data_IF_204761020360
#
_entry.id   IF_204761020360
#
_cell.length_a   1.000
_cell.length_b   1.000
_cell.length_c   1.000
_cell.angle_alpha   90.00
_cell.angle_beta   90.00
_cell.angle_gamma   90.00
#
_symmetry.space_group_name_H-M   'P 1'
#
loop_
_entity.id
_entity.type
_entity.pdbx_description
1 polymer ?
#
# COMPACT_ATOMS: atom_id res chain seq x y z
N UNK A 1 -1.06 -60.53 2.58
CA UNK A 1 -2.27 -61.79 2.54
C UNK A 1 -3.04 -60.57 2.20
N UNK A 2 -4.10 -60.79 1.22
CA UNK A 2 -4.42 -62.21 0.64
C UNK A 2 -5.10 -61.55 -0.97
N UNK A 3 -4.87 -61.77 -2.12
CA UNK A 3 -5.43 -61.61 -3.19
C UNK A 3 -6.70 -62.59 -3.01
N UNK A 4 -8.04 -61.65 -3.22
CA UNK A 4 -9.35 -62.13 -3.25
C UNK A 4 -10.05 -61.05 -4.28
N UNK A 5 -9.69 -61.71 -5.66
CA UNK A 5 -10.73 -61.72 -6.81
C UNK A 5 -11.79 -62.60 -7.25
N UNK A 6 -13.06 -61.42 -7.25
CA UNK A 6 -14.59 -62.35 -7.21
C UNK A 6 -14.03 -63.55 -8.27
N UNK A 7 -14.90 -64.81 -7.77
CA UNK A 7 -15.06 -66.00 -8.54
C UNK A 7 -16.12 -65.83 -9.52
N UNK A 8 -16.25 -65.85 -10.77
CA UNK A 8 -17.49 -66.24 -12.08
C UNK A 8 -17.88 -67.65 -11.84
N UNK A 9 -19.40 -68.05 -10.92
CA UNK A 9 -20.01 -69.15 -11.14
C UNK A 9 -21.02 -68.53 -12.51
N UNK A 10 -20.61 -70.32 -13.20
CA UNK A 10 -21.86 -70.20 -14.48
C UNK A 10 -23.09 -71.22 -13.94
N UNK A 11 -24.19 -70.58 -14.29
CA UNK A 11 -25.47 -71.16 -15.03
C UNK A 11 -26.08 -72.21 -14.17
N UNK A 12 -27.48 -72.43 -14.80
CA UNK A 12 -27.83 -72.86 -15.55
C UNK A 12 -29.54 -72.49 -16.10
N UNK A 13 -29.44 -72.30 -17.58
CA UNK A 13 -30.71 -73.11 -17.75
C UNK A 13 -32.23 -72.55 -18.33
N UNK A 14 -32.71 -72.35 -19.71
CA UNK A 14 -33.42 -72.36 -20.98
C UNK A 14 -34.48 -71.42 -20.84
N UNK A 15 -34.81 -70.87 -21.96
CA UNK A 15 -35.73 -70.11 -23.01
C UNK A 15 -36.96 -69.34 -21.73
N UNK A 16 -36.62 -67.84 -21.66
CA UNK A 16 -37.81 -66.90 -22.58
C UNK A 16 -37.18 -65.66 -22.60
N UNK A 17 -36.07 -65.62 -22.54
CA UNK A 17 -35.11 -64.10 -22.60
C UNK A 17 -34.36 -63.52 -23.76
N UNK A 18 -34.68 -64.35 -24.56
CA UNK A 18 -33.91 -64.01 -25.73
C UNK A 18 -34.42 -62.56 -26.59
N UNK A 19 -35.88 -62.33 -26.09
CA UNK A 19 -36.16 -60.89 -26.36
C UNK A 19 -35.70 -59.65 -25.70
N UNK A 20 -35.18 -60.25 -24.20
CA UNK A 20 -34.71 -59.66 -23.02
C UNK A 20 -33.01 -59.00 -23.20
N UNK A 21 -32.70 -59.73 -23.84
CA UNK A 21 -31.10 -59.88 -24.52
C UNK A 21 -30.83 -59.17 -25.32
N UNK A 22 -31.59 -59.39 -26.52
CA UNK A 22 -31.58 -58.70 -27.55
C UNK A 22 -32.12 -57.07 -27.55
N UNK A 23 -32.66 -56.32 -26.96
CA UNK A 23 -33.25 -54.97 -26.57
C UNK A 23 -31.86 -54.63 -25.12
N UNK A 24 -31.46 -55.67 -24.46
CA UNK A 24 -30.00 -55.15 -23.75
C UNK A 24 -28.77 -55.36 -24.47
N UNK A 25 -28.38 -55.65 -25.64
CA UNK A 25 -27.84 -55.76 -26.46
C UNK A 25 -28.10 -54.10 -27.32
N UNK A 26 -28.83 -54.10 -27.84
CA UNK A 26 -29.45 -52.52 -28.76
C UNK A 26 -29.36 -51.35 -27.44
N UNK A 27 -29.69 -51.68 -26.10
CA UNK A 27 -29.05 -50.87 -25.13
C UNK A 27 -28.17 -50.38 -24.55
N UNK A 28 -27.23 -51.29 -25.07
CA UNK A 28 -25.78 -51.25 -24.58
C UNK A 28 -25.57 -51.07 -25.62
N UNK A 29 -25.25 -51.42 -27.11
CA UNK A 29 -24.80 -50.37 -28.27
C UNK A 29 -25.32 -48.74 -28.53
N UNK A 30 -26.25 -49.01 -27.65
CA UNK A 30 -26.57 -47.41 -28.11
C UNK A 30 -26.24 -46.60 -27.11
N UNK A 31 -26.09 -47.15 -25.67
CA UNK A 31 -24.96 -46.67 -24.41
C UNK A 31 -23.51 -46.55 -25.27
N UNK A 32 -22.88 -47.20 -25.60
CA UNK A 32 -21.85 -46.82 -26.14
C UNK A 32 -21.46 -46.41 -27.43
N UNK A 33 -22.58 -46.19 -28.32
CA UNK A 33 -22.85 -45.33 -29.46
C UNK A 33 -22.81 -43.84 -28.55
N UNK A 34 -24.15 -43.64 -27.57
CA UNK A 34 -23.69 -42.24 -26.62
C UNK A 34 -22.43 -41.75 -26.07
N UNK A 35 -21.89 -42.73 -25.20
CA UNK A 35 -20.11 -42.69 -24.82
C UNK A 35 -19.64 -42.46 -26.12
N UNK A 36 -19.73 -42.61 -26.94
CA UNK A 36 -18.53 -42.70 -28.42
C UNK A 36 -19.01 -41.04 -28.69
N UNK A 37 -20.18 -40.85 -28.63
CA UNK A 37 -20.80 -39.11 -28.98
C UNK A 37 -19.88 -38.04 -28.16
N UNK A 38 -20.17 -38.67 -26.59
CA UNK A 38 -19.75 -37.96 -25.23
C UNK A 38 -18.29 -37.90 -25.66
N UNK A 39 -17.69 -39.01 -25.81
CA UNK A 39 -16.19 -38.86 -25.85
C UNK A 39 -15.72 -37.87 -26.97
N UNK A 40 -16.69 -38.36 -28.11
CA UNK A 40 -15.81 -37.01 -29.14
C UNK A 40 -16.20 -35.47 -28.88
N UNK A 41 -17.02 -35.00 -28.46
CA UNK A 41 -17.47 -33.77 -28.02
C UNK A 41 -16.40 -33.47 -27.01
N UNK A 42 -15.98 -34.12 -26.20
CA UNK A 42 -14.74 -33.75 -25.08
C UNK A 42 -13.36 -34.04 -25.35
N UNK A 43 -13.23 -34.73 -27.04
CA UNK A 43 -11.66 -34.12 -27.69
C UNK A 43 -11.58 -32.49 -27.99
N UNK A 44 -12.79 -32.38 -28.39
CA UNK A 44 -12.56 -30.81 -28.81
C UNK A 44 -12.98 -29.77 -27.66
N UNK A 45 -13.31 -30.13 -26.61
CA UNK A 45 -13.75 -29.53 -25.40
C UNK A 45 -13.15 -28.89 -24.40
N UNK A 46 -12.03 -30.23 -24.13
CA UNK A 46 -10.53 -30.52 -23.65
C UNK A 46 -9.73 -29.72 -23.66
N UNK A 47 -9.35 -29.72 -25.06
CA UNK A 47 -8.14 -28.98 -25.62
C UNK A 47 -8.86 -27.58 -25.61
N UNK A 48 -10.05 -26.83 -25.95
CA UNK A 48 -10.38 -25.59 -25.20
C UNK A 48 -10.70 -25.16 -24.22
N UNK A 49 -11.05 -25.78 -23.26
CA UNK A 49 -10.87 -25.90 -22.11
C UNK A 49 -9.55 -25.31 -21.34
N UNK A 50 -8.78 -26.16 -22.20
CA UNK A 50 -7.15 -26.21 -21.27
C UNK A 50 -6.00 -25.33 -22.24
N UNK A 51 -6.25 -24.81 -23.30
CA UNK A 51 -5.90 -23.86 -23.77
C UNK A 51 -5.50 -22.42 -23.17
N UNK A 52 -6.55 -22.09 -22.48
CA UNK A 52 -6.62 -20.59 -22.33
C UNK A 52 -5.69 -20.79 -20.53
N UNK A 53 -5.63 -22.16 -20.23
CA UNK A 53 -4.92 -22.52 -18.46
C UNK A 53 -3.09 -22.64 -18.95
N UNK A 54 -3.07 -23.20 -20.58
CA UNK A 54 -1.61 -23.67 -20.76
C UNK A 54 -1.14 -22.29 -21.44
N UNK A 55 -1.82 -21.74 -21.63
CA UNK A 55 -1.20 -20.23 -22.70
C UNK A 55 -0.56 -19.61 -21.34
N UNK A 56 0.99 -19.30 -20.89
CA UNK A 56 1.23 -18.63 -20.46
C UNK A 56 1.22 -16.98 -20.62
N UNK A 57 -0.27 -16.78 -20.39
CA UNK A 57 0.02 -15.34 -20.50
C UNK A 57 0.95 -14.48 -19.91
N UNK A 58 1.38 -13.56 -20.96
CA UNK A 58 2.39 -12.50 -21.11
C UNK A 58 2.21 -11.53 -19.60
N UNK A 59 3.06 -12.01 -18.60
CA UNK A 59 2.44 -10.34 -17.20
C UNK A 59 2.48 -9.03 -17.75
N UNK A 60 1.29 -8.36 -17.24
CA UNK A 60 1.42 -6.91 -17.17
C UNK A 60 2.63 -6.39 -17.46
N UNK A 61 3.71 -6.76 -17.04
CA UNK A 61 4.88 -6.28 -17.30
C UNK A 61 5.83 -6.77 -17.96
N UNK A 62 5.48 -7.80 -18.97
CA UNK A 62 5.97 -8.26 -20.57
C UNK A 62 5.63 -7.79 -21.57
N UNK A 63 4.41 -7.26 -20.89
CA UNK A 63 3.48 -6.25 -22.61
C UNK A 63 3.98 -5.18 -22.57
N UNK A 64 4.20 -4.18 -21.39
CA UNK A 64 4.73 -3.01 -20.99
C UNK A 64 6.28 -2.82 -21.56
N UNK A 65 6.57 -4.27 -21.19
CA UNK A 65 8.65 -4.04 -21.47
C UNK A 65 8.91 -4.31 -22.89
N UNK A 66 7.91 -5.19 -23.51
CA UNK A 66 8.01 -5.17 -25.29
C UNK A 66 8.03 -4.20 -26.43
N UNK A 67 6.84 -2.92 -25.20
CA UNK A 67 6.16 -2.53 -26.11
C UNK A 67 7.63 -0.60 -26.33
N UNK A 68 8.11 -1.13 -25.59
CA UNK A 68 9.02 0.46 -25.95
C UNK A 68 10.60 -0.26 -26.35
N UNK A 69 10.91 0.25 -27.26
CA UNK A 69 12.47 -0.12 -27.33
C UNK A 69 12.58 1.21 -27.48
N UNK A 70 12.96 2.02 -26.05
CA UNK A 70 13.52 2.99 -25.71
C UNK A 70 14.91 2.96 -26.38
N UNK A 71 15.23 3.29 -27.54
CA UNK A 71 16.59 3.93 -27.59
C UNK A 71 16.81 5.29 -26.68
N UNK A 72 17.73 4.87 -26.13
CA UNK A 72 18.44 5.18 -25.16
C UNK A 72 18.30 7.28 -25.52
N UNK A 73 17.12 7.73 -24.85
CA UNK A 73 16.48 8.91 -24.81
C UNK A 73 17.26 9.99 -23.98
N UNK A 74 18.61 10.56 -24.53
CA UNK A 74 19.66 10.93 -23.75
C UNK A 74 18.40 12.50 -23.00
N UNK A 75 18.28 12.76 -22.30
CA UNK A 75 17.76 13.98 -21.47
C UNK A 75 19.19 15.12 -21.14
N UNK A 76 18.77 16.20 -21.58
CA UNK A 76 19.70 17.63 -21.07
C UNK A 76 18.62 18.24 -20.41
N UNK A 77 19.35 19.25 -19.58
CA UNK A 77 19.11 20.14 -18.63
C UNK A 77 18.34 21.33 -19.39
N UNK A 78 17.48 22.19 -18.59
CA UNK A 78 16.43 22.89 -19.64
C UNK A 78 16.80 24.29 -18.83
N UNK A 79 18.15 24.36 -18.04
CA UNK A 79 18.60 25.53 -17.77
C UNK A 79 19.97 26.13 -17.92
N UNK A 80 20.29 27.02 -18.47
CA UNK A 80 21.79 27.53 -18.36
C UNK A 80 23.25 26.63 -17.47
N UNK A 81 22.58 26.34 -16.40
CA UNK A 81 23.13 25.40 -15.32
C UNK A 81 23.05 24.14 -15.63
N UNK A 82 24.06 24.01 -16.56
CA UNK A 82 24.71 22.61 -16.74
C UNK A 82 25.66 21.40 -15.31
N UNK A 83 25.28 21.97 -14.71
CA UNK A 83 26.31 21.43 -13.28
C UNK A 83 24.95 20.82 -12.35
N UNK A 84 25.48 19.71 -11.81
CA UNK A 84 24.28 19.01 -10.50
C UNK A 84 25.13 19.57 -9.12
N UNK A 85 23.75 20.52 -9.00
CA UNK A 85 24.01 21.21 -8.11
C UNK A 85 22.81 21.20 -6.79
N UNK A 86 22.48 21.56 -5.99
CA UNK A 86 21.98 21.12 -4.69
C UNK A 86 20.35 22.45 -5.54
N UNK A 87 20.63 23.23 -6.11
CA UNK A 87 19.63 23.60 -6.63
C UNK A 87 18.76 23.68 -8.08
N UNK A 88 19.64 22.72 -8.76
CA UNK A 88 19.68 22.40 -10.53
C UNK A 88 19.23 20.66 -10.19
N UNK A 89 18.60 20.10 -8.81
CA UNK A 89 17.96 18.86 -9.07
C UNK A 89 16.92 18.44 -9.94
N UNK A 90 16.76 17.23 -10.72
CA UNK A 90 16.10 17.02 -11.67
C UNK A 90 15.22 16.11 -11.43
N UNK A 91 14.32 15.49 -12.27
CA UNK A 91 13.14 14.62 -11.70
C UNK A 91 13.08 14.17 -13.34
N UNK A 92 13.68 12.73 -14.26
CA UNK A 92 12.85 12.69 -15.70
C UNK A 92 11.43 12.03 -15.48
N UNK A 93 10.85 12.95 -16.22
CA UNK A 93 9.38 12.15 -16.69
C UNK A 93 8.80 11.91 -17.92
N UNK A 94 8.28 10.86 -18.33
CA UNK A 94 7.26 10.52 -19.51
C UNK A 94 6.17 11.62 -19.80
N UNK A 95 6.43 12.11 -20.78
CA UNK A 95 5.71 13.59 -20.78
C UNK A 95 4.30 11.84 -21.67
N UNK A 96 2.72 13.14 -21.89
CA UNK A 96 1.95 12.56 -22.29
C UNK A 96 2.44 12.09 -23.89
N UNK A 97 2.94 12.94 -25.00
CA UNK A 97 3.46 12.75 -26.44
C UNK A 97 4.57 11.85 -25.97
N UNK A 98 4.80 10.61 -24.90
CA UNK A 98 5.81 9.87 -24.89
C UNK A 98 6.77 9.96 -24.78
N UNK A 99 7.50 11.12 -24.83
CA UNK A 99 8.95 11.89 -24.62
C UNK A 99 9.39 11.63 -23.47
N UNK A 100 10.69 11.78 -23.24
CA UNK A 100 11.50 11.58 -21.73
C UNK A 100 11.66 13.20 -21.47
N UNK A 101 11.36 13.90 -20.56
CA UNK A 101 11.47 15.38 -19.92
C UNK A 101 12.03 15.33 -18.98
N UNK A 102 12.60 16.33 -18.74
CA UNK A 102 13.62 17.01 -17.06
C UNK A 102 12.30 17.97 -16.75
N UNK A 103 12.42 17.64 -15.21
CA UNK A 103 11.66 18.58 -14.91
C UNK A 103 12.33 19.10 -13.23
N UNK A 104 12.78 20.48 -13.22
CA UNK A 104 13.56 20.86 -12.25
C UNK A 104 12.72 20.99 -10.67
N UNK A 105 13.24 19.78 -10.17
CA UNK A 105 12.65 19.62 -8.59
C UNK A 105 13.09 21.15 -7.57
N UNK A 106 11.88 21.52 -6.78
CA UNK A 106 12.13 22.56 -5.71
C UNK A 106 13.11 21.71 -4.94
N UNK A 107 13.53 22.59 -3.63
CA UNK A 107 14.41 22.18 -2.63
C UNK A 107 13.26 22.03 -1.42
N UNK A 108 13.27 21.05 -0.49
CA UNK A 108 12.17 20.51 -0.04
C UNK A 108 12.22 21.68 1.36
N UNK A 109 11.15 21.80 1.63
CA UNK A 109 11.00 22.62 3.26
C UNK A 109 11.39 21.90 4.39
N UNK A 110 12.20 22.83 5.09
CA UNK A 110 12.18 21.82 6.93
C UNK A 110 10.90 22.17 7.40
N UNK A 111 10.16 21.11 8.47
CA UNK A 111 9.51 21.13 9.35
C UNK A 111 9.86 21.93 10.57
N UNK A 112 8.87 23.01 11.12
CA UNK A 112 8.86 23.81 12.06
C UNK A 112 9.43 23.12 13.29
N UNK A 113 10.06 23.77 13.86
CA UNK A 113 11.29 23.03 15.43
C UNK A 113 10.53 24.01 16.25
N UNK A 114 10.32 22.68 17.64
CA UNK A 114 9.68 23.40 19.11
C UNK A 114 11.23 24.22 19.38
N UNK A 115 11.07 25.65 20.21
CA UNK A 115 12.03 26.54 20.32
C UNK A 115 12.67 26.03 22.16
N UNK A 116 12.23 25.23 22.41
CA UNK A 116 12.94 24.41 23.61
C UNK A 116 13.59 22.91 23.17
N UNK A 117 12.94 21.99 22.92
CA UNK A 117 13.07 20.88 22.46
C UNK A 117 14.13 20.07 20.87
N UNK A 118 13.28 21.17 20.18
CA UNK A 118 14.12 20.90 19.32
C UNK A 118 12.96 19.81 18.33
N UNK A 119 12.02 19.27 18.63
CA UNK A 119 11.49 18.33 17.99
C UNK A 119 10.41 19.06 17.18
N UNK A 120 9.99 18.49 16.12
CA UNK A 120 9.46 19.20 15.08
C UNK A 120 7.82 18.97 15.36
N UNK A 121 6.99 20.03 15.14
CA UNK A 121 6.14 20.88 15.62
C UNK A 121 4.99 19.92 14.92
N UNK A 122 4.02 18.78 15.43
CA UNK A 122 3.01 17.90 14.39
C UNK A 122 1.63 19.14 14.27
N UNK A 123 1.31 19.11 13.03
CA UNK A 123 0.35 19.49 12.64
C UNK A 123 0.67 21.19 11.60
N UNK A 124 2.07 21.48 12.11
CA UNK A 124 2.37 22.21 10.99
C UNK A 124 3.41 21.71 9.52
N UNK A 125 2.90 22.19 8.08
CA UNK A 125 3.29 21.54 7.40
C UNK A 125 4.95 22.07 7.04
N UNK A 126 5.50 21.35 6.61
CA UNK A 126 7.20 21.06 6.10
C UNK A 126 7.23 21.97 4.44
N UNK A 127 6.78 23.41 4.48
CA UNK A 127 7.26 24.40 3.52
C UNK A 127 8.17 25.31 3.33
N UNK A 128 8.12 25.89 2.28
CA UNK A 128 9.21 27.03 2.05
C UNK A 128 8.60 28.21 2.34
N UNK A 129 9.51 29.59 2.59
CA UNK A 129 9.15 30.58 3.34
C UNK A 129 8.00 31.15 2.49
N UNK A 130 8.31 31.18 0.93
CA UNK A 130 7.42 31.89 -0.25
C UNK A 130 5.89 30.87 0.37
N UNK A 131 6.32 29.92 0.51
CA UNK A 131 4.97 28.59 0.05
C UNK A 131 4.11 29.10 1.56
N UNK A 132 5.08 29.71 2.79
CA UNK A 132 4.61 29.96 3.73
C UNK A 132 2.91 31.45 3.89
N UNK A 133 4.02 32.33 2.59
CA UNK A 133 2.56 33.28 2.72
C UNK A 133 1.58 32.86 1.76
N UNK A 134 1.45 32.13 1.32
CA UNK A 134 0.57 31.46 0.59
C UNK A 134 -0.70 30.52 1.21
N UNK A 135 0.04 30.22 2.34
CA UNK A 135 -1.10 29.31 2.68
C UNK A 135 -2.06 30.21 3.83
N UNK A 136 -2.81 29.68 4.45
CA UNK A 136 -4.21 30.23 5.42
C UNK A 136 -3.41 29.79 6.66
N UNK A 137 -4.08 30.89 7.60
CA UNK A 137 -3.74 30.75 9.32
C UNK A 137 -3.81 29.59 9.62
N UNK A 138 -4.56 29.08 9.45
CA UNK A 138 -4.96 27.61 10.54
C UNK A 138 -4.14 26.60 9.72
N UNK A 139 -3.82 26.60 8.97
CA UNK A 139 -2.53 25.83 8.53
C UNK A 139 -0.93 25.87 9.20
N UNK A 140 -1.08 27.18 9.34
CA UNK A 140 0.12 27.73 9.94
C UNK A 140 0.29 27.25 11.62
N UNK A 141 -0.97 27.81 12.17
CA UNK A 141 -0.80 27.30 13.79
C UNK A 141 -1.80 26.54 13.86
N UNK A 142 -1.31 26.12 15.81
CA UNK A 142 -2.25 25.30 16.10
C UNK A 142 -2.88 25.59 16.93
N UNK A 143 -4.47 25.65 17.59
CA UNK A 143 -5.19 26.22 18.72
C UNK A 143 -4.63 25.94 20.32
N UNK A 144 -3.71 26.51 20.62
CA UNK A 144 -3.19 25.99 21.81
C UNK A 144 -2.55 27.75 22.28
N UNK A 145 -1.84 27.93 23.42
CA UNK A 145 -0.89 28.84 23.88
C UNK A 145 0.57 28.08 23.40
N UNK A 146 1.33 29.02 22.82
CA UNK A 146 2.28 29.27 21.58
C UNK A 146 2.31 28.08 20.81
N UNK A 147 1.20 27.89 20.19
CA UNK A 147 0.84 27.29 18.95
C UNK A 147 1.97 27.41 17.72
N UNK A 148 2.41 25.92 17.18
CA UNK A 148 3.37 26.28 16.18
C UNK A 148 4.90 27.17 16.71
N UNK A 149 4.88 27.73 17.74
CA UNK A 149 6.26 27.60 18.79
C UNK A 149 6.95 26.88 19.59
N UNK A 150 6.19 26.10 19.98
CA UNK A 150 6.49 25.38 21.42
C UNK A 150 5.47 23.61 21.32
N UNK A 151 6.19 22.94 21.43
CA UNK A 151 4.96 21.49 21.95
C UNK A 151 4.44 21.31 22.67
N UNK A 152 3.07 20.74 22.79
CA UNK A 152 2.48 20.60 23.89
C UNK A 152 3.16 19.89 25.12
N UNK A 153 4.36 19.15 25.33
CA UNK A 153 5.04 19.01 26.37
C UNK A 153 5.59 20.12 27.26
N UNK A 154 6.47 20.77 26.32
CA UNK A 154 6.92 22.09 26.80
C UNK A 154 6.18 22.95 27.15
N UNK A 155 5.37 23.13 26.63
CA UNK A 155 4.01 24.14 26.79
C UNK A 155 3.85 23.70 28.54
N UNK A 156 3.18 22.75 28.92
CA UNK A 156 3.08 21.98 29.95
C UNK A 156 3.75 22.09 30.86
N UNK A 157 5.15 21.71 30.82
CA UNK A 157 6.56 22.04 31.65
C UNK A 157 6.61 23.89 32.09
N UNK A 158 6.43 24.84 30.95
CA UNK A 158 6.01 25.97 31.42
C UNK A 158 4.57 26.23 32.28
N UNK A 159 3.73 26.07 31.66
CA UNK A 159 2.66 26.42 32.91
C UNK A 159 3.11 25.83 34.08
N UNK A 160 3.55 24.36 34.28
CA UNK A 160 3.65 23.78 35.72
C UNK A 160 4.58 24.02 36.46
N UNK A 161 5.67 24.31 35.68
CA UNK A 161 6.98 25.39 36.01
C UNK A 161 6.67 26.92 36.63
N UNK A 162 6.21 27.43 36.23
CA UNK A 162 5.69 28.84 36.51
C UNK A 162 4.76 28.81 37.76
N UNK A 163 3.75 28.17 38.32
CA UNK A 163 2.91 27.97 38.96
C UNK A 163 3.80 27.39 40.38
N UNK A 164 4.33 26.34 40.15
CA UNK A 164 4.64 25.94 41.46
C UNK A 164 6.09 26.86 42.11
N UNK A 165 6.91 28.29 40.54
CA UNK A 165 7.35 28.72 41.16
C UNK A 165 6.94 30.06 41.94
N UNK A 166 5.67 30.26 41.58
CA UNK A 166 5.00 31.53 42.16
C UNK A 166 4.44 31.06 43.49
N UNK A 167 4.33 30.45 43.70
CA UNK A 167 3.44 29.09 44.91
C UNK A 167 4.75 29.12 45.49
N UNK A 168 5.84 28.89 45.77
CA UNK A 168 7.08 28.76 46.40
C UNK A 168 7.72 30.01 46.46
N UNK A 169 7.31 31.07 45.78
CA UNK A 169 7.44 32.55 46.36
C UNK A 169 6.52 33.34 47.26
N UNK A 170 5.45 32.60 47.08
CA UNK A 170 4.40 33.77 48.45
C UNK A 170 4.47 32.81 49.67
N UNK A 171 4.90 31.07 50.09
CA UNK A 171 5.35 30.47 50.56
C UNK A 171 6.89 31.23 51.14
N UNK A 172 7.12 31.33 50.54
CA UNK A 172 9.09 32.09 51.00
C UNK A 172 8.84 33.41 52.02
N UNK A 173 7.61 34.00 51.31
CA UNK A 173 7.35 35.73 52.04
C UNK A 173 6.38 35.74 53.16
N UNK A 174 4.93 35.04 53.19
CA UNK A 174 5.00 34.54 54.20
C UNK A 174 5.65 33.74 55.53
N UNK A 175 6.99 32.76 55.03
CA UNK A 175 7.41 32.61 56.19
C UNK A 175 8.37 33.49 56.91
N UNK A 176 9.20 34.72 55.71
CA UNK A 176 9.75 35.51 56.15
C UNK A 176 9.07 36.17 56.88
N UNK A 177 7.68 37.34 56.98
CA UNK A 177 6.74 37.57 57.53
C UNK A 177 6.61 36.92 59.07
N UNK A 178 6.46 35.83 58.83
CA UNK A 178 6.24 34.91 60.43
C UNK A 178 7.70 35.39 61.30
N UNK A 179 8.43 34.89 60.64
CA UNK A 179 10.18 35.18 61.17
C UNK A 179 10.03 36.52 61.63
N UNK A 180 9.88 37.26 61.02
CA UNK A 180 9.91 38.89 61.46
C UNK A 180 9.41 39.59 62.46
N UNK A 181 8.06 38.59 62.58
CA UNK A 181 6.82 39.24 64.02
C UNK A 181 7.30 38.63 64.85
N UNK A 182 7.89 37.20 64.62
CA UNK A 182 8.24 36.50 66.07
C UNK A 182 9.16 37.28 66.50
N UNK A 183 10.47 37.71 65.89
CA UNK A 183 11.90 38.11 66.43
C UNK A 183 11.29 40.16 66.78
N UNK A 184 10.09 40.94 67.03
CA UNK A 184 9.88 42.16 67.07
C UNK A 184 8.71 41.49 68.27
N UNK A 185 8.54 40.32 68.82
CA UNK A 185 7.92 40.04 70.35
C UNK A 185 9.05 39.92 71.13
#
# INVERSE_FOLDING_TARGET
>A
MANNGPTIKSEPGASDNQAWDEKRLEDALDQLKLLHIKLRGLRTTIPRMMEPLSVKQPSPQDTTSKSVKMAGARVTYRRRNGWNTSSNRTRVVKTPGGELRVLHIKKRGTAPKCGDCGIKLPGVPALRPREYAQISKPKKTVQRAYGGSRCGNCVRDRIVRAFLIEEQKIVKKVLKEQSQSEKKK
#
